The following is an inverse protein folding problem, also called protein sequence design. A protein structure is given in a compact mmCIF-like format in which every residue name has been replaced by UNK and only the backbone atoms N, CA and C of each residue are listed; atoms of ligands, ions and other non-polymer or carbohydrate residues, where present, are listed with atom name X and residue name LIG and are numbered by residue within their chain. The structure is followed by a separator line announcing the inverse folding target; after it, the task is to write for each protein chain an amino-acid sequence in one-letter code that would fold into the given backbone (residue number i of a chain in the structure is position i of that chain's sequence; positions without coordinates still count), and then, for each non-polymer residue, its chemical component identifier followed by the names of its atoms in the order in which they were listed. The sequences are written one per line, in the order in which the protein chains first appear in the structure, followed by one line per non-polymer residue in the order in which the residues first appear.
data_IF_097813150369
#
_entry.id   IF_097813150369
#
_cell.length_a   1.000
_cell.length_b   1.000
_cell.length_c   1.000
_cell.angle_alpha   90.00
_cell.angle_beta   90.00
_cell.angle_gamma   90.00
#
_symmetry.space_group_name_H-M   'P 1'
#
loop_
_entity.id
_entity.type
_entity.pdbx_description
1 polymer ?
#
# COMPACT_ATOMS: atom_id res chain seq x y z
N UNK A 1 -7.92 17.90 24.71
CA UNK A 1 -7.94 17.31 23.13
C UNK A 1 -6.76 17.90 22.48
N UNK A 2 -6.39 16.84 22.05
CA UNK A 2 -4.55 17.35 21.35
C UNK A 2 -4.95 17.20 19.73
N UNK A 3 -4.30 17.86 19.36
CA UNK A 3 -4.75 18.08 17.55
C UNK A 3 -3.82 16.87 17.19
N UNK A 4 -4.71 15.85 16.57
CA UNK A 4 -4.22 15.03 15.64
C UNK A 4 -3.58 15.51 14.69
N UNK A 5 -2.96 15.25 13.93
CA UNK A 5 -2.36 16.38 12.86
C UNK A 5 -3.25 15.10 11.71
N UNK A 6 -3.14 15.88 10.15
CA UNK A 6 -4.54 15.61 9.82
C UNK A 6 -4.32 14.62 8.54
N UNK A 7 -2.77 14.47 8.07
CA UNK A 7 -2.13 13.78 7.00
C UNK A 7 -1.56 12.40 7.39
N UNK A 8 -1.36 11.52 6.65
CA UNK A 8 -0.19 10.45 6.98
C UNK A 8 0.96 11.02 7.06
N UNK A 9 1.76 10.38 8.01
CA UNK A 9 3.62 10.42 7.97
C UNK A 9 3.62 12.34 8.85
N UNK A 10 2.47 12.89 8.99
CA UNK A 10 2.50 13.96 10.06
C UNK A 10 3.07 14.34 11.27
N UNK A 11 4.02 14.81 11.97
CA UNK A 11 4.60 15.07 13.32
C UNK A 11 4.40 15.91 14.06
N UNK A 12 3.68 15.76 15.20
CA UNK A 12 3.74 17.02 16.20
C UNK A 12 4.67 17.72 16.44
N UNK A 13 5.05 18.68 16.51
CA UNK A 13 6.33 19.40 17.11
C UNK A 13 5.53 21.02 17.81
N UNK A 14 6.69 20.72 19.24
CA UNK A 14 5.94 22.16 19.88
C UNK A 14 7.24 22.67 19.50
N UNK A 15 6.63 24.49 18.97
CA UNK A 15 7.72 25.70 18.75
C UNK A 15 8.37 25.91 20.17
N UNK A 16 9.15 26.94 19.88
CA UNK A 16 9.88 27.20 21.18
C UNK A 16 8.85 28.43 21.88
N UNK A 17 7.85 28.60 21.53
CA UNK A 17 6.70 29.36 22.24
C UNK A 17 5.33 28.64 22.99
N UNK A 18 5.67 27.39 22.62
CA UNK A 18 4.28 26.51 23.12
C UNK A 18 3.52 26.09 22.14
N UNK A 19 3.57 26.17 20.78
CA UNK A 19 2.72 26.00 19.69
C UNK A 19 3.07 24.70 19.44
N UNK A 20 1.61 24.30 18.92
CA UNK A 20 1.61 22.83 18.58
C UNK A 20 1.85 22.92 16.96
N UNK A 21 2.46 22.04 16.43
CA UNK A 21 2.44 22.42 14.50
C UNK A 21 2.63 20.90 13.91
N UNK A 22 1.62 20.31 13.25
CA UNK A 22 1.98 19.70 12.42
C UNK A 22 2.73 19.58 10.90
N UNK A 23 4.16 19.23 11.14
CA UNK A 23 5.20 19.42 10.68
C UNK A 23 5.72 17.95 9.26
N UNK A 24 5.54 17.89 8.26
CA UNK A 24 6.35 16.87 7.66
C UNK A 24 7.71 16.34 8.14
N UNK A 25 7.79 14.56 7.81
CA UNK A 25 9.47 14.10 8.05
C UNK A 25 10.27 15.15 7.48
N UNK A 26 11.15 15.33 7.85
CA UNK A 26 12.04 16.31 6.46
C UNK A 26 13.24 14.72 5.86
N UNK A 27 13.42 14.32 6.50
CA UNK A 27 14.16 12.94 5.89
C UNK A 27 13.55 11.63 5.93
N UNK A 28 14.50 10.65 5.09
CA UNK A 28 13.68 10.07 5.34
C UNK A 28 14.96 8.70 4.95
N UNK A 29 15.37 7.44 5.98
CA UNK A 29 16.33 6.17 5.78
C UNK A 29 16.24 6.02 3.82
N UNK A 30 17.90 5.85 3.82
CA UNK A 30 18.13 4.82 2.75
C UNK A 30 18.16 3.79 2.55
N UNK A 31 17.04 3.21 2.84
CA UNK A 31 16.58 1.85 3.03
C UNK A 31 15.38 1.46 2.06
N UNK A 32 15.97 0.55 0.78
CA UNK A 32 14.63 0.15 -0.03
C UNK A 32 14.55 -0.41 -0.08
N UNK A 33 12.55 -0.41 0.44
CA UNK A 33 11.77 -1.97 0.26
C UNK A 33 10.63 -1.39 -0.53
N UNK A 34 10.28 -1.32 -1.49
CA UNK A 34 9.53 -0.92 -2.37
C UNK A 34 7.92 -1.04 -1.86
N UNK A 35 7.21 0.30 -2.03
CA UNK A 35 5.94 0.07 -2.17
C UNK A 35 5.14 0.58 -3.12
N UNK A 36 3.86 0.38 -3.36
CA UNK A 36 3.18 0.48 -4.24
C UNK A 36 1.72 1.44 -3.43
N UNK A 37 1.87 2.83 -3.85
CA UNK A 37 0.96 3.55 -3.51
C UNK A 37 -0.97 3.91 -3.90
N UNK A 38 -1.17 4.05 -3.03
CA UNK A 38 -2.70 4.31 -3.78
C UNK A 38 -3.18 5.38 -4.82
N UNK A 39 -2.06 5.90 -4.89
CA UNK A 39 -1.96 7.27 -6.52
C UNK A 39 -1.04 6.27 -7.40
N UNK A 40 -0.70 4.89 -7.52
CA UNK A 40 -0.34 4.30 -8.69
C UNK A 40 1.01 4.42 -8.76
N UNK A 41 1.60 5.39 -7.44
CA UNK A 41 2.97 5.65 -7.86
C UNK A 41 4.16 4.41 -7.02
N UNK A 42 5.31 4.18 -7.35
CA UNK A 42 6.13 3.49 -6.47
C UNK A 42 6.91 4.36 -5.67
N UNK A 43 7.31 3.68 -3.89
CA UNK A 43 7.64 4.77 -3.15
C UNK A 43 9.01 3.71 -2.66
N UNK A 44 9.92 4.14 -2.49
CA UNK A 44 11.65 3.38 -1.88
C UNK A 44 11.61 2.67 -1.07
N UNK A 45 10.31 3.38 -0.13
CA UNK A 45 9.80 3.09 1.19
C UNK A 45 8.67 3.44 1.84
N UNK A 46 7.92 3.03 2.73
CA UNK A 46 6.93 3.60 3.35
C UNK A 46 7.37 4.88 4.16
N UNK A 47 8.11 5.39 4.69
CA UNK A 47 8.56 6.06 4.65
C UNK A 47 8.27 7.55 3.69
N UNK A 48 8.81 7.13 3.05
CA UNK A 48 8.75 8.24 1.43
C UNK A 48 7.74 8.32 0.99
N UNK A 49 6.84 7.28 1.08
CA UNK A 49 5.67 7.32 0.82
C UNK A 49 4.85 8.46 1.50
N UNK A 50 5.00 8.49 3.04
CA UNK A 50 4.09 9.31 4.27
C UNK A 50 4.69 10.82 3.93
N UNK A 51 5.83 10.83 3.43
CA UNK A 51 6.56 12.00 3.05
C UNK A 51 6.01 13.10 2.07
N UNK A 52 5.50 12.26 1.31
CA UNK A 52 5.36 12.57 -0.21
C UNK A 52 3.97 12.73 -0.19
N UNK A 53 2.93 12.16 1.00
CA UNK A 53 1.42 11.99 0.85
C UNK A 53 1.49 13.48 1.73
N UNK A 54 2.05 13.76 3.40
CA UNK A 54 2.44 14.93 4.15
C UNK A 54 2.64 16.87 3.22
N UNK A 55 3.61 16.20 2.30
CA UNK A 55 4.21 17.42 1.63
C UNK A 55 2.90 17.92 0.19
N UNK A 56 2.12 16.78 0.17
CA UNK A 56 1.39 16.92 -1.29
C UNK A 56 -0.37 17.41 -0.59
N UNK A 57 -0.32 16.86 0.75
CA UNK A 57 -1.42 16.98 1.79
C UNK A 57 -2.90 16.46 0.82
N UNK A 58 -2.08 14.81 0.69
CA UNK A 58 -2.83 13.84 -0.20
C UNK A 58 -3.20 12.85 0.33
N UNK A 59 -4.66 12.37 1.02
CA UNK A 59 -3.77 10.63 1.37
C UNK A 59 -4.14 9.56 0.29
N UNK A 60 -2.45 9.74 0.88
CA UNK A 60 -1.42 8.35 -0.13
C UNK A 60 -1.83 7.08 0.81
N UNK A 61 -1.95 5.79 0.91
CA UNK A 61 -1.47 4.68 1.85
C UNK A 61 -1.05 3.57 0.44
N UNK A 62 -0.77 2.88 1.60
CA UNK A 62 0.07 1.58 0.73
C UNK A 62 -0.57 0.62 0.80
N UNK A 63 -0.85 0.24 -1.08
CA UNK A 63 -2.00 -0.43 -1.62
C UNK A 63 -1.21 -1.81 -1.56
N UNK A 64 -0.01 -2.17 -1.30
CA UNK A 64 0.75 -3.50 -1.29
C UNK A 64 2.42 -3.28 -1.17
N UNK A 65 3.23 -4.11 -0.78
CA UNK A 65 4.29 -4.25 -1.03
C UNK A 65 4.96 -4.68 -2.34
N UNK A 66 5.70 -3.93 -3.33
CA UNK A 66 6.92 -3.99 -3.71
C UNK A 66 6.54 -2.89 -5.00
N UNK A 67 6.88 -2.66 -5.96
CA UNK A 67 6.60 -1.82 -7.06
C UNK A 67 4.72 -2.09 -7.68
N UNK A 68 4.22 -0.76 -7.82
CA UNK A 68 3.13 -0.74 -8.43
C UNK A 68 3.46 -1.44 -10.05
N UNK A 69 2.28 -1.98 -10.48
CA UNK A 69 2.05 -2.66 -11.70
C UNK A 69 2.58 -1.64 -12.67
N UNK A 70 3.12 -1.40 -14.06
CA UNK A 70 3.26 -0.68 -15.08
C UNK A 70 2.20 -0.42 -15.96
N UNK A 71 1.37 -1.18 -15.64
CA UNK A 71 -0.36 -0.92 -15.84
C UNK A 71 -1.49 -1.19 -14.97
N UNK A 72 -2.07 -0.12 -14.44
CA UNK A 72 -3.08 -0.20 -13.52
C UNK A 72 -4.48 -1.14 -14.11
N UNK A 73 -4.60 -1.85 -14.92
CA UNK A 73 -5.42 -2.89 -15.70
C UNK A 73 -4.37 -4.00 -15.90
N UNK A 74 -3.27 -4.35 -15.96
CA UNK A 74 -2.95 -5.15 -16.43
C UNK A 74 -3.80 -6.76 -16.23
N UNK A 75 -4.23 -7.28 -15.11
CA UNK A 75 -4.77 -8.58 -14.99
C UNK A 75 -6.60 -7.95 -15.93
N UNK A 76 -7.30 -6.84 -16.31
CA UNK A 76 -8.41 -6.36 -16.27
C UNK A 76 -8.26 -6.64 -17.62
N UNK A 77 -7.27 -6.37 -18.33
CA UNK A 77 -6.94 -6.47 -20.09
C UNK A 77 -6.91 -7.63 -20.00
N UNK A 78 -6.69 -8.54 -19.30
CA UNK A 78 -6.75 -10.51 -20.17
C UNK A 78 -8.38 -10.82 -19.44
N UNK A 79 -9.24 -9.93 -19.06
CA UNK A 79 -10.62 -10.48 -18.99
C UNK A 79 -10.62 -11.27 -17.66
N UNK A 80 -9.36 -10.42 -16.86
CA UNK A 80 -10.11 -11.24 -15.34
C UNK A 80 -9.65 -9.83 -14.34
N UNK A 81 -10.52 -8.62 -14.29
CA UNK A 81 -10.66 -8.09 -13.19
C UNK A 81 -10.49 -8.47 -11.83
N UNK A 82 -9.62 -7.96 -11.09
CA UNK A 82 -9.17 -8.41 -9.29
C UNK A 82 -10.30 -7.56 -8.78
N UNK A 83 -11.42 -8.48 -7.54
CA UNK A 83 -12.44 -7.94 -6.98
C UNK A 83 -12.65 -7.62 -5.66
N UNK A 84 -12.83 -6.79 -5.01
CA UNK A 84 -12.71 -6.37 -3.50
C UNK A 84 -11.47 -5.30 -3.50
N UNK A 85 -10.77 -6.29 -2.58
CA UNK A 85 -9.66 -5.81 -2.14
C UNK A 85 -7.82 -6.30 -2.88
N UNK A 86 -8.66 -7.45 -3.40
CA UNK A 86 -7.58 -7.84 -4.66
C UNK A 86 -6.71 -6.63 -4.95
N UNK A 87 -5.53 -7.10 -5.43
CA UNK A 87 -4.55 -6.42 -6.30
C UNK A 87 -3.84 -7.16 -6.84
N UNK A 88 -3.43 -6.42 -8.36
CA UNK A 88 -2.73 -6.89 -9.88
C UNK A 88 -1.37 -7.37 -9.25
N UNK A 89 -1.03 -8.61 -9.19
CA UNK A 89 0.18 -8.91 -8.82
C UNK A 89 1.33 -9.61 -10.31
N UNK A 90 2.32 -9.88 -10.45
CA UNK A 90 3.12 -10.57 -11.54
C UNK A 90 3.36 -11.82 -10.21
N UNK A 91 3.50 -13.16 -11.00
CA UNK A 91 3.83 -13.90 -10.02
C UNK A 91 4.67 -14.58 -11.37
N UNK A 92 5.67 -15.08 -10.66
CA UNK A 92 6.75 -15.98 -11.90
C UNK A 92 5.69 -17.21 -11.93
N UNK A 93 6.23 -18.01 -13.46
CA UNK A 93 5.56 -19.33 -13.80
C UNK A 93 6.90 -20.10 -14.37
N UNK A 94 6.97 -21.68 -13.41
CA UNK A 94 8.01 -22.14 -13.56
C UNK A 94 8.14 -23.18 -14.67
N UNK A 95 6.59 -23.09 -15.46
CA UNK A 95 7.00 -24.25 -16.12
C UNK A 95 5.98 -24.27 -17.20
N UNK A 96 6.43 -23.52 -18.79
CA UNK A 96 6.27 -23.62 -20.01
C UNK A 96 5.43 -24.63 -20.86
N UNK A 97 4.26 -25.01 -20.11
CA UNK A 97 3.14 -25.83 -20.57
C UNK A 97 1.98 -25.07 -20.33
N UNK A 98 1.76 -23.73 -20.43
CA UNK A 98 0.61 -22.97 -20.42
C UNK A 98 1.33 -22.17 -21.89
N UNK A 99 0.46 -22.61 -23.15
CA UNK A 99 0.19 -21.38 -23.92
C UNK A 99 -0.92 -20.32 -23.30
N UNK A 100 -0.69 -19.69 -22.26
CA UNK A 100 -1.28 -18.22 -21.61
C UNK A 100 -1.23 -16.97 -22.40
N UNK A 101 -2.08 -16.79 -23.50
CA UNK A 101 -1.47 -15.31 -23.74
C UNK A 101 -1.70 -14.02 -22.82
N UNK A 102 -1.26 -14.23 -21.71
CA UNK A 102 -1.61 -13.21 -20.21
C UNK A 102 0.12 -13.43 -20.40
N UNK A 103 1.10 -14.16 -20.63
CA UNK A 103 2.42 -14.38 -19.74
C UNK A 103 2.98 -13.82 -20.85
N UNK A 104 4.09 -12.62 -19.71
CA UNK A 104 5.38 -11.96 -20.40
C UNK A 104 6.82 -12.44 -20.36
N UNK A 105 7.32 -12.38 -21.03
CA UNK A 105 8.90 -12.42 -20.84
C UNK A 105 9.42 -10.96 -20.39
N UNK A 106 10.18 -11.36 -18.60
CA UNK A 106 10.65 -10.32 -18.26
C UNK A 106 12.66 -10.74 -18.36
N UNK A 107 13.21 -10.34 -19.39
CA UNK A 107 14.43 -10.57 -19.01
C UNK A 107 15.45 -10.09 -18.42
N UNK A 108 15.62 -10.92 -17.46
CA UNK A 108 16.95 -9.96 -16.44
C UNK A 108 17.91 -10.96 -16.64
N UNK A 109 19.08 -10.57 -17.27
CA UNK A 109 20.19 -11.27 -18.28
C UNK A 109 19.47 -12.59 -18.89
N UNK A 110 20.56 -13.53 -18.44
CA UNK A 110 20.41 -14.85 -19.57
C UNK A 110 19.35 -15.58 -18.96
N UNK A 111 18.42 -15.44 -17.68
CA UNK A 111 17.19 -16.11 -17.77
C UNK A 111 16.14 -15.87 -18.21
N UNK A 112 15.18 -15.95 -18.97
CA UNK A 112 13.44 -15.93 -18.95
C UNK A 112 12.82 -16.05 -17.91
N UNK A 113 12.68 -15.16 -16.88
CA UNK A 113 11.51 -15.86 -15.84
C UNK A 113 9.90 -15.18 -16.88
N UNK A 114 8.98 -16.37 -17.07
CA UNK A 114 7.76 -15.52 -17.32
C UNK A 114 7.13 -15.36 -16.09
N UNK A 115 6.61 -14.45 -16.45
CA UNK A 115 5.81 -13.46 -15.49
C UNK A 115 4.10 -13.78 -15.93
N UNK A 116 3.24 -13.84 -14.94
CA UNK A 116 1.78 -13.94 -15.27
C UNK A 116 1.04 -12.53 -14.26
N UNK A 117 0.50 -11.96 -14.68
CA UNK A 117 -0.50 -11.27 -13.89
C UNK A 117 -1.62 -11.92 -13.06
N UNK A 118 -1.48 -12.26 -11.88
CA UNK A 118 -2.85 -12.50 -11.16
C UNK A 118 -3.33 -11.74 -9.89
N UNK A 119 -4.67 -12.23 -9.89
CA UNK A 119 -5.32 -11.20 -8.13
C UNK A 119 -4.94 -11.89 -7.12
N UNK A 120 -4.45 -11.00 -6.46
CA UNK A 120 -4.31 -11.51 -4.71
C UNK A 120 -4.64 -10.80 -3.96
N UNK A 121 -4.66 -11.12 -3.03
CA UNK A 121 -4.21 -10.64 -2.08
C UNK A 121 -3.24 -9.38 -1.56
N UNK A 122 -3.60 -7.85 -0.70
CA UNK A 122 -2.19 -6.98 -0.56
C UNK A 122 -1.82 -7.69 0.28
N UNK A 123 -0.13 -7.84 -0.05
CA UNK A 123 1.02 -8.01 0.80
C UNK A 123 1.30 -6.48 1.87
N UNK A 124 1.32 -6.90 3.23
CA UNK A 124 1.43 -5.80 3.67
C UNK A 124 3.09 -5.77 4.32
N UNK A 125 3.72 -5.21 4.46
CA UNK A 125 5.48 -5.70 5.41
C UNK A 125 5.10 -5.11 6.39
N UNK A 126 5.39 -5.80 7.80
CA UNK A 126 5.30 -6.32 9.10
C UNK A 126 5.65 -4.96 9.76
N UNK A 127 6.97 -3.91 9.31
CA UNK A 127 7.50 -3.07 9.71
C UNK A 127 6.36 -1.75 9.49
N UNK A 128 5.76 -1.20 10.55
CA UNK A 128 4.98 0.21 10.42
C UNK A 128 5.02 1.25 9.37
N UNK A 129 3.21 1.17 8.48
CA UNK A 129 3.03 1.13 7.06
C UNK A 129 2.19 2.50 7.93
N UNK A 130 2.30 2.99 8.54
CA UNK A 130 1.86 4.55 9.11
C UNK A 130 0.74 4.12 10.26
N UNK A 131 -0.32 5.19 10.56
CA UNK A 131 -0.96 5.13 11.36
C UNK A 131 -1.79 4.10 11.51
N UNK A 132 -2.45 3.72 12.57
CA UNK A 132 -3.39 2.39 12.92
C UNK A 132 -4.45 3.53 12.09
N UNK A 133 -5.50 2.31 12.56
CA UNK A 133 -6.96 2.97 11.62
C UNK A 133 -8.18 1.65 12.19
N UNK A 134 -8.93 2.76 12.26
CA UNK A 134 -10.37 1.93 13.18
C UNK A 134 -11.53 1.34 11.80
N UNK A 135 -11.35 0.05 11.98
CA UNK A 135 -12.19 -0.94 10.81
C UNK A 135 -13.61 -0.28 11.01
N UNK A 136 -14.74 -0.72 9.98
CA UNK A 136 -16.20 -0.61 10.34
C UNK A 136 -16.35 -1.51 11.50
N UNK A 137 -15.86 -2.80 11.35
CA UNK A 137 -15.53 -3.50 12.71
C UNK A 137 -15.30 -3.51 13.34
N UNK A 138 -15.26 -2.26 14.21
CA UNK A 138 -14.66 -1.67 15.56
C UNK A 138 -13.32 -2.55 15.80
N UNK A 139 -12.69 -2.88 14.87
CA UNK A 139 -11.25 -3.21 15.15
C UNK A 139 -10.18 -2.86 14.67
N UNK A 140 -8.86 -2.47 15.81
CA UNK A 140 -8.15 -1.68 15.03
C UNK A 140 -7.09 -2.13 13.88
N UNK A 141 -6.88 -1.90 13.12
CA UNK A 141 -5.74 -2.33 12.14
C UNK A 141 -4.63 -1.87 12.54
N UNK A 142 -3.22 -2.29 11.69
CA UNK A 142 -2.16 -1.59 11.77
C UNK A 142 -1.97 -0.86 10.79
N UNK A 143 -2.17 -0.90 10.01
CA UNK A 143 -2.75 0.13 8.87
C UNK A 143 -3.81 0.13 7.69
N UNK A 144 -4.01 1.29 6.56
CA UNK A 144 -5.02 0.87 5.82
C UNK A 144 -4.70 -0.76 4.97
N UNK A 145 -3.55 -0.54 4.65
CA UNK A 145 -3.11 -1.64 3.85
C UNK A 145 -3.48 -3.11 4.85
N UNK A 146 -3.10 -3.10 6.12
CA UNK A 146 -3.55 -4.01 6.94
C UNK A 146 -4.99 -4.65 6.98
N UNK A 147 -5.97 -3.81 7.25
CA UNK A 147 -7.09 -3.83 6.88
C UNK A 147 -7.84 -4.38 5.35
N UNK A 148 -7.58 -3.90 4.58
CA UNK A 148 -7.76 -4.48 3.21
C UNK A 148 -7.22 -5.31 2.96
N UNK A 149 -6.37 -6.16 3.67
CA UNK A 149 -5.24 -7.35 3.40
C UNK A 149 -6.49 -8.69 4.21
N UNK A 150 -6.76 -8.08 5.46
CA UNK A 150 -7.77 -8.36 6.54
C UNK A 150 -9.22 -9.09 5.69
N UNK A 151 -9.90 -7.79 5.24
CA UNK A 151 -10.84 -7.94 4.36
C UNK A 151 -11.12 -8.82 2.93
N UNK A 152 -9.61 -8.96 2.56
CA UNK A 152 -9.98 -9.52 1.24
C UNK A 152 -9.66 -11.15 1.60
N UNK A 153 -8.47 -11.35 2.43
CA UNK A 153 -9.02 -12.35 2.65
C UNK A 153 -9.61 -13.53 3.74
N UNK A 154 -10.56 -12.47 4.29
CA UNK A 154 -12.05 -13.09 4.59
C UNK A 154 -12.88 -13.06 4.13
N UNK A 155 -13.33 -12.37 2.62
CA UNK A 155 -14.36 -12.04 2.42
C UNK A 155 -14.63 -11.15 2.75
N UNK A 156 -14.45 -9.90 3.76
CA UNK A 156 -15.32 -9.25 4.12
C UNK A 156 -15.30 -8.18 3.39
N UNK A 157 -16.06 -7.62 2.54
CA UNK A 157 -16.02 -6.75 1.22
C UNK A 157 -16.22 -5.24 1.56
N UNK A 158 -17.20 -5.38 2.90
CA UNK A 158 -17.75 -4.12 3.53
C UNK A 158 -16.78 -3.74 5.16
N UNK A 159 -15.49 -3.96 4.83
CA UNK A 159 -14.72 -3.68 5.89
C UNK A 159 -13.75 -2.87 5.43
N UNK A 160 -14.59 -1.49 5.91
CA UNK A 160 -13.70 -0.34 5.67
C UNK A 160 -12.83 0.48 6.50
N UNK A 161 -12.13 1.27 6.68
CA UNK A 161 -11.59 2.13 7.22
C UNK A 161 -12.85 3.51 7.79
N UNK A 162 -13.04 3.40 9.24
CA UNK A 162 -14.30 4.05 9.75
C UNK A 162 -13.57 5.35 10.53
N UNK A 163 -12.26 5.29 10.58
CA UNK A 163 -11.67 6.73 11.35
C UNK A 163 -9.88 6.01 11.40
N UNK A 164 -9.16 7.18 11.16
CA UNK A 164 -7.79 7.03 11.76
C UNK A 164 -7.47 7.15 13.11
N UNK A 165 -6.74 6.17 13.52
CA UNK A 165 -6.14 5.92 14.92
C UNK A 165 -6.67 4.57 15.06
N UNK A 166 -6.47 4.17 16.40
CA UNK A 166 -7.63 2.92 17.15
C UNK A 166 -8.73 3.41 17.09
N UNK A 167 -9.83 1.95 17.54
CA UNK A 167 -11.03 2.39 17.68
C UNK A 167 -10.96 3.01 19.35
N UNK A 168 -12.17 3.29 19.87
CA UNK A 168 -12.21 3.85 21.32
C UNK A 168 -11.71 5.19 21.66
N UNK A 169 -10.91 5.45 20.80
CA UNK A 169 -10.10 6.95 21.34
C UNK A 169 -10.90 8.43 20.76
#
# INVERSE_FOLDING_TARGET
MGQACSWPGEQCRVDTRGGKQCVCRESCPRVVVPVCGSDGITYDSVCHLERAACLQKKHVWVVHAGQCPQSIDECARFGRPCKGYEVCIRRPVANAGLSSASTMIMSRGSDQILMTPQCACPICPEDGLGDNVCGTDDRTYRSECHLRAAACRTRHLDLRVQSRGPCGE
#
